data_IF_037415806902
#
_entry.id   IF_037415806902
#
_cell.length_a   1.000
_cell.length_b   1.000
_cell.length_c   1.000
_cell.angle_alpha   90.00
_cell.angle_beta   90.00
_cell.angle_gamma   90.00
#
_symmetry.space_group_name_H-M   'P 1'
#
loop_
_entity.id
_entity.type
_entity.pdbx_description
1 polymer ?
#
# COMPACT_ATOMS: atom_id res chain seq x y z
N UNK A 1 -24.90 -11.69 30.16
CA UNK A 1 -23.91 -11.90 29.27
C UNK A 1 -22.93 -10.62 29.72
N UNK A 2 -21.42 -11.56 29.92
CA UNK A 2 -19.93 -10.55 30.02
C UNK A 2 -19.53 -10.51 28.97
N UNK A 3 -19.17 -9.40 28.72
CA UNK A 3 -18.25 -9.31 27.50
C UNK A 3 -17.09 -8.94 28.01
N UNK A 4 -15.51 -10.28 27.52
CA UNK A 4 -14.16 -9.97 28.07
C UNK A 4 -13.65 -8.64 26.42
N UNK A 5 -13.07 -8.04 27.41
CA UNK A 5 -11.68 -7.14 26.15
C UNK A 5 -10.64 -7.73 25.81
N UNK A 6 -10.08 -8.10 24.44
CA UNK A 6 -8.06 -8.44 24.42
C UNK A 6 -7.67 -7.46 25.25
N UNK A 7 -6.61 -7.92 25.91
CA UNK A 7 -5.36 -7.08 25.94
C UNK A 7 -5.23 -6.24 25.24
N UNK A 8 -5.29 -6.08 23.52
CA UNK A 8 -4.73 -5.76 22.44
C UNK A 8 -5.57 -5.91 21.35
N UNK A 9 -5.74 -5.37 20.58
CA UNK A 9 -6.89 -5.44 19.76
C UNK A 9 -7.20 -3.93 18.42
N UNK A 10 -7.33 -4.37 17.44
CA UNK A 10 -7.10 -2.99 16.33
C UNK A 10 -5.58 -2.86 15.67
N UNK A 11 -5.38 -1.80 15.25
CA UNK A 11 -4.44 -1.38 14.26
C UNK A 11 -3.17 -2.08 15.09
N UNK A 12 -2.24 -2.67 14.38
CA UNK A 12 -1.04 -3.09 14.47
C UNK A 12 0.29 -1.67 13.46
N UNK A 13 1.60 -1.74 14.19
CA UNK A 13 1.97 -0.77 13.63
C UNK A 13 1.62 -0.37 12.41
N UNK A 14 2.66 -1.75 11.28
CA UNK A 14 2.22 -1.28 9.90
C UNK A 14 0.99 -0.69 9.21
N UNK A 15 -0.24 -1.13 9.61
CA UNK A 15 -1.81 -0.68 9.39
C UNK A 15 -1.72 0.66 9.69
N UNK A 16 -1.51 1.30 11.15
CA UNK A 16 -1.53 2.37 11.52
C UNK A 16 -0.62 3.56 10.43
N UNK A 17 0.84 2.94 10.11
CA UNK A 17 1.92 3.56 9.57
C UNK A 17 0.63 3.88 7.99
N UNK A 18 0.20 2.92 7.38
CA UNK A 18 -0.39 2.56 5.83
C UNK A 18 -1.07 3.70 6.06
N UNK A 19 -2.23 3.43 7.03
CA UNK A 19 -3.47 4.73 6.64
C UNK A 19 -3.28 5.52 6.92
N UNK A 20 -2.28 6.00 7.79
CA UNK A 20 -1.89 7.30 8.31
C UNK A 20 -1.04 8.06 7.04
N UNK A 21 -0.71 7.46 6.33
CA UNK A 21 0.00 7.73 5.34
C UNK A 21 -0.96 8.54 4.24
N UNK A 22 -1.89 7.81 3.75
CA UNK A 22 -2.73 7.97 2.87
C UNK A 22 -3.75 9.21 3.56
N UNK A 23 -4.01 9.17 4.68
CA UNK A 23 -5.10 10.89 5.36
C UNK A 23 -3.62 11.57 5.20
N UNK A 24 -2.65 11.35 5.40
CA UNK A 24 -1.66 12.78 5.45
C UNK A 24 -1.72 13.57 4.03
N UNK A 25 -1.52 12.36 2.93
CA UNK A 25 -1.13 12.92 1.21
C UNK A 25 -2.73 13.35 0.83
N UNK A 26 -3.81 12.60 1.59
CA UNK A 26 -5.60 13.63 0.77
C UNK A 26 -5.38 15.57 1.22
N UNK A 27 -4.25 15.62 1.88
CA UNK A 27 -4.52 16.86 2.52
C UNK A 27 -3.21 17.68 1.69
N UNK A 28 -2.62 17.03 0.65
CA UNK A 28 -2.06 17.69 -0.45
C UNK A 28 -2.76 17.92 -1.40
N UNK A 29 -4.29 17.59 -1.74
CA UNK A 29 -5.08 17.97 -2.54
C UNK A 29 -5.00 18.22 -4.21
N UNK A 30 -3.85 16.80 -4.24
CA UNK A 30 -3.90 15.90 -5.37
C UNK A 30 -4.26 14.82 -5.82
N UNK A 31 -4.40 14.54 -7.35
CA UNK A 31 -5.04 12.91 -7.39
C UNK A 31 -4.59 12.20 -6.87
N UNK A 32 -5.09 10.64 -6.06
CA UNK A 32 -4.16 10.26 -4.73
C UNK A 32 -5.03 8.62 -5.37
N UNK A 33 -4.20 7.91 -5.18
CA UNK A 33 -4.86 6.62 -5.79
C UNK A 33 -3.94 5.56 -4.70
N UNK A 34 -4.50 3.94 -4.24
CA UNK A 34 -3.97 3.43 -3.66
C UNK A 34 -3.98 1.79 -4.86
N UNK A 35 -2.81 1.17 -4.79
CA UNK A 35 -2.71 0.08 -5.62
C UNK A 35 -2.71 -0.73 -4.76
N UNK A 36 -4.37 -1.42 -5.19
CA UNK A 36 -4.99 -1.85 -4.48
C UNK A 36 -5.39 -1.74 -3.64
N UNK A 37 -6.30 -2.34 -2.41
CA UNK A 37 -6.71 -2.05 -1.07
C UNK A 37 -5.90 -1.16 -0.04
N UNK A 38 -5.57 -0.46 0.46
CA UNK A 38 -4.35 -0.06 1.43
C UNK A 38 -4.43 -0.64 2.47
N UNK A 39 -5.31 -1.61 3.21
CA UNK A 39 -5.09 -2.41 3.88
C UNK A 39 -6.21 -3.47 4.04
N UNK A 40 -6.54 -4.53 3.97
CA UNK A 40 -8.06 -5.71 3.96
C UNK A 40 -9.18 -5.52 5.34
N UNK A 41 -9.68 -4.05 4.71
CA UNK A 41 -10.92 -3.71 5.47
C UNK A 41 -11.35 -2.58 4.80
N UNK A 42 -12.51 -3.41 5.17
CA UNK A 42 -13.68 -2.39 3.77
C UNK A 42 -14.17 -1.11 4.34
N UNK A 43 -14.39 -1.40 5.47
CA UNK A 43 -14.63 0.28 6.65
C UNK A 43 -13.72 1.34 6.30
N UNK A 44 -12.08 0.64 6.46
CA UNK A 44 -11.19 1.64 6.14
C UNK A 44 -11.43 2.08 4.32
N UNK A 45 -11.34 1.10 3.48
CA UNK A 45 -11.25 1.49 2.68
C UNK A 45 -12.60 2.33 2.02
N UNK A 46 -13.73 2.56 2.19
CA UNK A 46 -15.03 3.26 2.07
C UNK A 46 -14.40 4.47 2.47
N UNK A 47 -14.34 4.90 3.66
CA UNK A 47 -14.19 5.98 4.16
C UNK A 47 -12.82 6.93 3.53
N UNK A 48 -11.94 6.24 3.38
CA UNK A 48 -11.29 6.60 2.07
C UNK A 48 -11.51 6.97 0.62
N UNK A 49 -11.95 6.34 -0.02
CA UNK A 49 -12.89 6.74 -0.98
C UNK A 49 -13.64 8.09 -1.09
N UNK A 50 -14.46 8.04 0.41
CA UNK A 50 -15.60 8.92 0.77
C UNK A 50 -14.31 10.34 0.46
N UNK A 51 -12.90 10.14 0.70
CA UNK A 51 -12.58 11.46 1.10
C UNK A 51 -11.36 11.50 -0.49
N UNK A 52 -11.97 10.87 -1.56
CA UNK A 52 -11.28 11.20 -3.01
C UNK A 52 -10.36 9.96 -2.84
N UNK A 53 -10.23 9.73 -2.43
CA UNK A 53 -8.38 8.58 -2.89
C UNK A 53 -9.41 7.39 -3.77
N UNK A 54 -8.74 7.42 -4.69
CA UNK A 54 -9.07 5.87 -5.98
C UNK A 54 -8.10 4.82 -5.56
N UNK A 55 -9.32 3.37 -5.34
CA UNK A 55 -8.45 2.26 -5.78
C UNK A 55 -8.47 2.17 -7.02
N UNK A 56 -6.94 1.17 -7.69
CA UNK A 56 -6.85 0.53 -8.78
C UNK A 56 -5.95 -0.60 -8.89
N UNK A 57 -6.76 -1.57 -9.45
CA UNK A 57 -6.26 -3.06 -9.30
C UNK A 57 -5.03 -3.34 -10.21
N UNK A 58 -5.05 -2.69 -11.12
CA UNK A 58 -3.99 -2.89 -11.96
C UNK A 58 -3.49 -1.80 -12.65
N UNK A 59 -2.19 -1.72 -13.52
CA UNK A 59 -1.55 -0.52 -13.89
C UNK A 59 -2.30 0.11 -15.08
N UNK A 60 -2.50 -0.74 -15.81
CA UNK A 60 -3.67 0.10 -17.04
C UNK A 60 -4.47 0.63 -16.57
N UNK A 61 -5.20 0.49 -15.23
CA UNK A 61 -6.73 1.67 -14.65
C UNK A 61 -5.68 3.28 -14.61
N UNK A 62 -4.43 3.44 -14.40
CA UNK A 62 -3.99 4.40 -14.26
C UNK A 62 -4.22 5.64 -15.58
N UNK A 63 -3.69 4.18 -16.93
CA UNK A 63 -4.26 5.26 -18.15
C UNK A 63 -5.41 5.88 -18.08
N UNK A 64 -5.09 7.65 -18.63
CA UNK A 64 -6.04 8.45 -18.68
C UNK A 64 -6.81 8.72 -17.72
N UNK A 65 -6.05 8.49 -16.51
CA UNK A 65 -6.46 8.95 -15.23
C UNK A 65 -5.69 10.53 -14.79
N UNK A 66 -5.92 11.43 -14.18
CA UNK A 66 -4.98 12.57 -13.83
C UNK A 66 -4.08 12.17 -12.92
N UNK A 67 -2.79 12.49 -13.89
CA UNK A 67 -1.74 12.34 -13.03
C UNK A 67 -1.31 12.97 -11.42
N UNK A 68 -0.69 11.98 -10.50
CA UNK A 68 -1.32 11.99 -9.44
C UNK A 68 -0.32 11.39 -8.55
N UNK A 69 -0.42 10.79 -7.33
CA UNK A 69 0.52 9.58 -6.33
C UNK A 69 -0.19 8.67 -6.37
N UNK A 70 0.48 7.33 -6.46
CA UNK A 70 0.13 6.44 -6.07
C UNK A 70 0.86 5.90 -5.09
N UNK A 71 -0.08 5.34 -4.09
CA UNK A 71 0.38 4.77 -2.56
C UNK A 71 0.53 3.09 -2.56
N UNK A 72 1.60 2.39 -2.48
CA UNK A 72 1.98 1.39 -2.46
C UNK A 72 1.19 0.45 -1.44
N UNK A 73 0.06 -0.71 -1.14
CA UNK A 73 -0.64 -0.86 0.32
C UNK A 73 0.18 -1.60 1.00
N UNK A 74 -0.17 -1.88 2.44
CA UNK A 74 0.77 -2.49 3.71
C UNK A 74 1.59 -3.50 3.31
N UNK A 75 1.07 -4.33 2.54
CA UNK A 75 0.96 -5.73 1.90
C UNK A 75 2.58 -5.46 0.81
N UNK A 76 3.01 -4.86 0.34
CA UNK A 76 3.45 -4.68 -0.77
C UNK A 76 3.17 -4.92 -2.18
N UNK A 77 3.87 -4.71 -3.18
CA UNK A 77 3.66 -4.96 -4.42
C UNK A 77 5.19 -5.58 -5.17
N UNK A 78 5.02 -5.92 -6.43
CA UNK A 78 5.86 -6.51 -7.27
C UNK A 78 6.88 -5.40 -7.50
N UNK A 79 8.60 -5.55 -7.89
CA UNK A 79 8.85 -4.20 -8.25
C UNK A 79 8.51 -3.52 -9.55
N UNK A 80 8.23 -4.73 -10.19
CA UNK A 80 7.84 -4.30 -12.06
C UNK A 80 6.67 -3.74 -11.66
N UNK A 81 5.91 -3.46 -11.21
CA UNK A 81 4.89 -2.53 -11.06
C UNK A 81 4.85 -1.63 -10.75
N UNK A 82 5.60 -1.02 -9.42
CA UNK A 82 6.28 0.37 -9.00
C UNK A 82 7.26 0.97 -10.39
N UNK A 83 8.08 -0.14 -11.11
CA UNK A 83 8.79 0.34 -11.98
C UNK A 83 7.46 0.94 -13.43
N UNK A 84 6.33 0.58 -13.81
CA UNK A 84 5.25 0.57 -15.02
C UNK A 84 4.68 1.56 -14.48
N UNK A 85 4.21 2.09 -12.96
CA UNK A 85 3.72 3.45 -12.66
C UNK A 85 4.59 4.43 -12.80
N UNK A 86 5.76 4.63 -12.55
CA UNK A 86 6.69 5.32 -12.78
C UNK A 86 6.84 5.52 -13.95
N UNK A 87 7.09 4.31 -14.57
CA UNK A 87 7.12 4.78 -16.48
C UNK A 87 5.53 5.69 -16.83
N UNK A 88 4.73 5.60 -16.73
CA UNK A 88 3.02 6.13 -16.80
C UNK A 88 3.25 7.69 -16.26
N UNK A 89 4.63 8.08 -15.41
CA UNK A 89 4.26 9.26 -14.85
C UNK A 89 3.67 9.94 -13.40
N UNK A 90 3.38 8.35 -13.02
CA UNK A 90 2.58 8.70 -11.47
C UNK A 90 3.97 8.68 -10.68
N UNK A 91 3.22 10.14 -9.54
CA UNK A 91 4.97 9.73 -8.30
C UNK A 91 3.97 8.62 -7.31
N UNK A 92 5.32 7.95 -6.95
CA UNK A 92 4.83 6.88 -5.73
C UNK A 92 5.43 6.92 -4.01
N UNK A 93 4.28 6.96 -3.60
CA UNK A 93 4.50 7.20 -2.13
C UNK A 93 4.09 5.67 -1.28
N UNK A 94 5.67 4.52 -0.54
CA UNK A 94 5.62 2.91 -0.51
C UNK A 94 4.80 3.35 0.53
N UNK A 95 4.17 3.19 1.44
CA UNK A 95 3.37 2.44 2.58
C UNK A 95 3.62 1.01 2.95
N UNK A 96 4.15 0.31 2.30
CA UNK A 96 4.53 -1.09 2.34
C UNK A 96 4.81 -0.92 3.73
N UNK A 97 4.72 -2.34 4.67
CA UNK A 97 5.24 -2.12 6.11
C UNK A 97 6.05 -2.73 5.91
N UNK A 98 7.32 -1.94 7.13
CA UNK A 98 8.51 -2.39 7.38
C UNK A 98 9.12 -3.42 7.40
N UNK A 99 8.40 -4.65 8.06
CA UNK A 99 8.71 -5.87 8.32
C UNK A 99 8.34 -7.09 7.25
N UNK A 100 7.50 -6.49 6.04
CA UNK A 100 7.10 -7.03 4.63
C UNK A 100 8.60 -6.51 3.92
N UNK A 101 8.86 -5.11 4.10
CA UNK A 101 9.90 -4.87 3.05
C UNK A 101 11.22 -5.55 3.96
N UNK A 102 11.32 -5.68 4.87
CA UNK A 102 12.60 -6.43 5.16
C UNK A 102 12.35 -7.79 4.67
N UNK A 103 11.74 -8.96 4.49
CA UNK A 103 11.45 -9.51 3.90
C UNK A 103 11.79 -9.71 2.16
N UNK A 104 11.03 -8.38 1.43
CA UNK A 104 11.65 -8.22 0.12
C UNK A 104 13.33 -8.42 -0.10
N UNK A 105 13.76 -7.51 1.00
CA UNK A 105 14.97 -7.39 0.69
C UNK A 105 16.25 -8.65 0.94
N UNK A 106 15.76 -9.41 2.13
CA UNK A 106 16.34 -10.73 2.44
C UNK A 106 15.93 -12.50 1.13
N UNK A 107 14.68 -11.71 0.52
CA UNK A 107 14.50 -12.44 -0.42
C UNK A 107 15.59 -12.06 -2.07
N UNK A 108 15.69 -10.39 -2.55
CA UNK A 108 16.63 -10.04 -3.26
C UNK A 108 18.00 -10.12 -3.07
N UNK A 109 18.41 -10.66 -1.75
CA UNK A 109 20.08 -10.43 -1.40
C UNK A 109 20.13 -11.88 -1.88
N UNK A 110 19.15 -13.09 -1.08
CA UNK A 110 19.81 -14.13 -1.62
C UNK A 110 19.55 -15.06 -2.67
N UNK A 111 18.28 -14.20 -3.59
CA UNK A 111 18.47 -14.75 -5.09
C UNK A 111 19.82 -14.09 -5.65
N UNK A 112 20.14 -12.82 -5.20
CA UNK A 112 21.59 -12.25 -6.05
C UNK A 112 22.74 -13.01 -5.18
N UNK A 113 22.70 -14.49 -3.99
CA UNK A 113 24.08 -15.44 -4.12
C UNK A 113 23.65 -16.72 -4.42
N UNK A 114 22.36 -16.77 -5.50
CA UNK A 114 22.49 -17.71 -6.43
C UNK A 114 21.60 -19.11 -5.14
N UNK A 115 21.14 -18.65 -3.78
CA UNK A 115 20.19 -19.50 -3.47
C UNK A 115 18.78 -19.39 -3.89
N UNK A 116 18.27 -20.72 -3.99
CA UNK A 116 16.75 -21.13 -4.06
C UNK A 116 15.85 -20.77 -3.01
N UNK A 117 14.74 -19.86 -3.28
CA UNK A 117 14.12 -19.22 -2.30
C UNK A 117 12.75 -20.35 -1.69
N UNK A 118 12.44 -20.59 -0.58
CA UNK A 118 11.45 -21.37 -0.37
C UNK A 118 10.22 -20.03 -0.23
N UNK A 119 8.56 -20.01 -0.22
CA UNK A 119 8.15 -19.19 0.86
C UNK A 119 6.91 -19.75 0.92
#
# INVERSE_FOLDING_TARGET
MNVILAKSAGFCFGVKRAVDTVYERILEKEPLYTFGPIIHNEEVVRDLEEKGVVVVNDVDELAGKPQGTVIIRAHGVERGVCEKIQALGFSIVDATCPFVLKIHRLVERYSGEDCHIVI
#
